data_IF_016556403526
#
_entry.id   IF_016556403526
#
_cell.length_a   1.000
_cell.length_b   1.000
_cell.length_c   1.000
_cell.angle_alpha   90.00
_cell.angle_beta   90.00
_cell.angle_gamma   90.00
#
_symmetry.space_group_name_H-M   'P 1'
#
loop_
_entity.id
_entity.type
_entity.pdbx_description
1 polymer ?
#
# COMPACT_ATOMS: atom_id res chain seq x y z
N UNK A 1 -3.55 13.51 21.18
CA UNK A 1 -2.62 13.40 20.42
C UNK A 1 -1.52 12.14 20.33
N UNK A 2 -1.25 11.16 19.53
CA UNK A 2 -0.58 10.39 19.66
C UNK A 2 1.19 11.08 19.09
N UNK A 3 2.04 11.02 20.89
CA UNK A 3 3.47 11.70 19.83
C UNK A 3 4.41 10.76 19.42
N UNK A 4 4.37 11.03 17.93
CA UNK A 4 5.60 10.05 17.49
C UNK A 4 6.90 9.64 18.22
N UNK A 5 6.86 8.79 18.18
CA UNK A 5 8.09 8.14 18.60
C UNK A 5 9.74 8.13 18.00
N UNK A 6 10.49 9.07 18.69
CA UNK A 6 11.83 9.85 17.97
C UNK A 6 12.52 8.92 17.25
N UNK A 7 12.64 7.17 17.74
CA UNK A 7 12.82 6.23 17.05
C UNK A 7 12.45 5.87 15.87
N UNK A 8 11.17 6.53 15.22
CA UNK A 8 10.79 6.33 13.65
C UNK A 8 11.41 7.22 12.61
N UNK A 9 12.18 7.69 13.03
CA UNK A 9 13.03 9.05 12.46
C UNK A 9 13.86 8.51 11.52
N UNK A 10 14.64 7.60 11.91
CA UNK A 10 15.79 6.35 10.93
C UNK A 10 15.24 5.83 10.01
N UNK A 11 13.92 5.44 10.48
CA UNK A 11 13.19 5.17 9.03
C UNK A 11 12.16 6.10 7.81
N UNK A 12 11.81 7.29 8.80
CA UNK A 12 11.91 8.42 7.77
C UNK A 12 12.59 9.08 6.67
N UNK A 13 13.90 9.11 7.52
CA UNK A 13 15.60 9.47 6.76
C UNK A 13 15.36 8.38 5.55
N UNK A 14 15.35 7.43 5.62
CA UNK A 14 15.33 6.39 4.68
C UNK A 14 14.12 6.26 3.68
N UNK A 15 12.77 6.12 3.93
CA UNK A 15 12.11 6.98 2.83
C UNK A 15 11.97 8.11 2.14
N UNK A 16 12.55 8.99 2.91
CA UNK A 16 12.93 10.08 2.58
C UNK A 16 14.17 9.93 1.26
N UNK A 17 14.99 9.27 1.36
CA UNK A 17 16.11 8.98 0.40
C UNK A 17 15.79 8.16 -0.52
N UNK A 18 14.98 7.75 -0.35
CA UNK A 18 14.13 6.78 -1.32
C UNK A 18 12.89 7.61 -2.07
N UNK A 19 13.12 8.88 -1.86
CA UNK A 19 11.93 9.50 -2.56
C UNK A 19 10.15 8.86 -2.13
N UNK A 20 10.16 8.47 -1.30
CA UNK A 20 8.78 7.61 -0.91
C UNK A 20 8.24 8.92 0.37
N UNK A 21 8.37 9.86 0.24
CA UNK A 21 7.72 11.13 1.08
C UNK A 21 6.31 11.02 1.34
N UNK A 22 5.47 10.34 0.03
CA UNK A 22 4.06 10.16 0.45
C UNK A 22 4.14 9.18 1.34
N UNK A 23 4.88 8.32 1.96
CA UNK A 23 4.81 7.11 2.63
C UNK A 23 5.07 7.49 4.07
N UNK A 24 5.87 8.62 4.23
CA UNK A 24 5.85 8.95 5.37
C UNK A 24 4.44 9.98 5.85
N UNK A 25 4.21 10.83 5.33
CA UNK A 25 2.78 11.18 5.64
C UNK A 25 1.95 10.19 5.73
N UNK A 26 1.55 9.13 5.41
CA UNK A 26 0.49 8.18 5.48
C UNK A 26 1.11 7.57 6.80
N UNK A 27 2.13 7.09 7.00
CA UNK A 27 2.64 6.83 8.33
C UNK A 27 2.67 7.85 9.31
N UNK A 28 2.78 9.07 9.27
CA UNK A 28 2.29 10.05 10.40
C UNK A 28 0.67 9.91 10.48
N UNK A 29 -0.16 9.79 9.48
CA UNK A 29 -1.42 10.19 9.86
C UNK A 29 -2.19 8.37 10.35
N UNK A 30 -1.38 7.60 9.81
CA UNK A 30 -1.85 6.44 10.58
C UNK A 30 -1.72 6.31 12.00
N UNK A 31 -0.70 6.67 12.42
CA UNK A 31 -0.05 6.73 14.28
C UNK A 31 -1.08 7.26 14.70
N UNK A 32 -1.52 8.55 14.37
CA UNK A 32 -2.06 9.50 14.47
C UNK A 32 -3.67 9.16 14.67
N UNK A 33 -4.31 8.43 13.87
CA UNK A 33 -5.48 7.84 13.57
C UNK A 33 -6.04 6.82 14.78
N UNK A 34 -4.41 6.18 15.01
CA UNK A 34 -4.52 5.13 15.71
C UNK A 34 -5.11 4.06 15.01
N UNK A 35 -5.72 2.90 15.75
CA UNK A 35 -5.74 1.11 15.35
C UNK A 35 -7.62 1.40 15.62
N UNK A 36 -8.07 1.42 14.13
CA UNK A 36 -9.79 1.32 13.90
C UNK A 36 -9.84 -0.16 14.69
N UNK A 37 -11.11 -0.15 15.61
CA UNK A 37 -11.18 -1.75 16.02
C UNK A 37 -11.95 -2.77 14.78
N UNK A 38 -11.33 -3.27 14.27
CA UNK A 38 -12.18 -3.65 13.19
C UNK A 38 -13.42 -4.40 13.55
N UNK A 39 -14.19 -3.97 12.31
CA UNK A 39 -15.86 -4.16 12.64
C UNK A 39 -15.97 -5.69 12.27
N UNK A 40 -16.25 -6.45 13.27
CA UNK A 40 -16.55 -7.73 13.42
C UNK A 40 -17.05 -8.19 12.11
N UNK A 41 -17.16 -9.43 11.74
CA UNK A 41 -17.41 -10.27 10.64
C UNK A 41 -19.47 -10.08 10.32
N UNK A 42 -19.78 -10.30 11.98
CA UNK A 42 -21.12 -9.77 11.75
C UNK A 42 -21.58 -8.94 11.79
N UNK A 43 -20.90 -7.35 12.16
CA UNK A 43 -21.39 -6.25 11.89
C UNK A 43 -21.42 -6.03 10.05
N UNK A 44 -20.81 -6.43 9.71
CA UNK A 44 -20.32 -6.36 8.53
C UNK A 44 -21.62 -7.20 7.28
N UNK A 45 -21.94 -8.28 7.76
CA UNK A 45 -22.76 -8.41 7.17
C UNK A 45 -24.17 -8.24 7.84
N UNK A 46 -23.81 -8.16 9.07
CA UNK A 46 -25.37 -7.15 9.33
C UNK A 46 -25.97 -5.77 8.51
N UNK A 47 -25.02 -4.88 8.26
CA UNK A 47 -24.82 -3.87 7.23
C UNK A 47 -25.57 -4.41 5.78
N UNK A 48 -24.91 -5.32 5.49
CA UNK A 48 -24.90 -5.72 4.50
C UNK A 48 -26.76 -6.35 4.38
N UNK A 49 -26.81 -6.98 4.79
CA UNK A 49 -28.80 -7.17 5.49
C UNK A 49 -29.59 -6.10 5.52
N UNK A 50 -29.40 -5.26 6.42
CA UNK A 50 -29.99 -3.91 6.25
C UNK A 50 -30.27 -3.00 5.29
N UNK A 51 -28.96 -2.99 4.49
CA UNK A 51 -28.52 -2.46 2.84
C UNK A 51 -29.80 -3.09 1.76
N UNK A 52 -30.18 -4.56 1.89
CA UNK A 52 -30.30 -5.25 1.22
C UNK A 52 -32.26 -5.50 1.79
N UNK A 53 -32.86 -4.95 2.98
CA UNK A 53 -34.18 -4.44 3.26
C UNK A 53 -34.59 -3.85 3.31
N UNK A 54 -34.22 -2.52 2.18
CA UNK A 54 -35.40 -0.96 2.52
C UNK A 54 -35.72 -0.44 4.25
N UNK A 55 -35.26 -1.32 5.04
CA UNK A 55 -34.97 -0.70 6.47
C UNK A 55 -34.46 0.80 5.81
N UNK A 56 -34.44 1.74 6.81
CA UNK A 56 -34.12 3.10 7.28
C UNK A 56 -32.82 1.99 7.96
N UNK A 57 -31.68 2.18 8.07
CA UNK A 57 -30.93 1.72 9.20
C UNK A 57 -31.09 2.59 10.20
N UNK A 58 -31.57 1.93 11.46
CA UNK A 58 -31.28 2.97 12.87
C UNK A 58 -29.76 2.12 12.90
N UNK A 59 -28.72 2.51 12.56
CA UNK A 59 -27.12 2.98 12.74
C UNK A 59 -27.35 3.26 14.56
N UNK A 60 -27.57 2.03 14.73
CA UNK A 60 -27.15 1.69 16.24
C UNK A 60 -25.60 1.55 16.41
N UNK A 61 -25.28 2.95 16.59
CA UNK A 61 -23.83 3.31 17.28
C UNK A 61 -23.87 2.86 18.45
N UNK A 62 -23.36 1.93 18.37
CA UNK A 62 -22.69 0.52 19.52
C UNK A 62 -21.75 1.27 20.01
N UNK A 63 -21.57 1.46 21.26
CA UNK A 63 -20.24 2.47 21.83
C UNK A 63 -18.82 2.60 20.46
N UNK A 64 -18.50 3.60 19.81
CA UNK A 64 -17.18 3.49 19.09
C UNK A 64 -16.64 3.64 20.17
N UNK A 65 -15.45 2.60 19.87
CA UNK A 65 -14.65 2.25 20.78
C UNK A 65 -13.57 3.24 19.96
N UNK A 66 -13.31 4.50 20.71
CA UNK A 66 -12.39 5.54 20.51
C UNK A 66 -11.12 5.06 19.81
N UNK A 67 -10.59 5.30 18.48
CA UNK A 67 -9.10 4.71 17.65
C UNK A 67 -8.06 5.42 18.93
N UNK A 68 -7.31 3.86 19.17
CA UNK A 68 -6.71 4.23 20.60
C UNK A 68 -5.36 4.37 19.81
N UNK A 69 -5.03 5.72 19.81
CA UNK A 69 -3.49 6.06 19.15
C UNK A 69 -2.50 4.97 19.16
N UNK A 70 -1.04 4.82 18.33
CA UNK A 70 -0.75 3.51 18.41
C UNK A 70 0.68 4.55 19.43
N UNK A 71 1.44 3.43 20.33
CA UNK A 71 1.98 4.01 21.03
C UNK A 71 3.24 3.15 21.24
N UNK A 72 4.56 3.96 21.33
CA UNK A 72 5.97 3.12 22.18
C UNK A 72 5.92 2.22 20.88
N UNK A 73 6.66 1.10 21.18
CA UNK A 73 7.21 0.04 20.63
C UNK A 73 5.91 -0.39 19.71
N UNK A 74 4.74 -0.60 19.55
CA UNK A 74 3.46 -0.87 18.42
C UNK A 74 3.83 0.03 17.59
N UNK A 75 4.01 1.30 17.64
CA UNK A 75 4.41 2.04 16.47
C UNK A 75 5.70 1.88 15.46
N UNK A 76 6.28 1.47 16.10
CA UNK A 76 7.50 0.85 15.54
C UNK A 76 7.14 -0.13 14.70
N UNK A 77 6.61 -1.43 15.29
CA UNK A 77 5.81 -2.39 14.87
C UNK A 77 5.11 -2.53 13.55
N UNK A 78 4.13 -1.32 13.87
CA UNK A 78 3.02 -1.32 12.81
C UNK A 78 3.63 -0.58 11.74
N UNK A 79 4.66 0.46 11.87
CA UNK A 79 5.14 1.55 10.88
C UNK A 79 5.86 0.23 9.90
N UNK A 80 6.67 -0.84 10.48
CA UNK A 80 7.60 -1.51 9.33
C UNK A 80 6.31 -2.50 8.80
N UNK A 81 5.27 -2.74 9.43
CA UNK A 81 4.33 -3.67 8.51
C UNK A 81 3.40 -3.05 7.62
N UNK A 82 3.56 -1.51 7.74
CA UNK A 82 2.10 -0.59 7.26
C UNK A 82 3.02 -0.36 5.63
N UNK A 83 4.54 0.24 6.17
CA UNK A 83 5.65 -0.15 5.30
C UNK A 83 5.76 -1.18 3.99
N UNK A 84 5.85 -2.18 4.24
CA UNK A 84 5.95 -3.62 3.53
C UNK A 84 4.75 -3.67 3.13
N UNK A 85 3.73 -3.63 3.59
CA UNK A 85 2.35 -3.86 2.99
C UNK A 85 1.79 -2.89 1.95
N UNK A 86 2.10 -1.47 1.92
CA UNK A 86 1.57 -0.71 1.16
C UNK A 86 2.83 -0.52 0.32
N UNK A 87 3.97 -0.90 0.23
CA UNK A 87 5.02 -1.23 -1.25
C UNK A 87 4.37 -1.91 -2.33
N UNK A 88 3.95 -3.41 -1.34
CA UNK A 88 3.65 -4.69 -1.70
C UNK A 88 2.26 -4.63 -3.03
N UNK A 89 1.10 -3.57 -2.29
CA UNK A 89 0.16 -3.22 -2.62
C UNK A 89 0.41 -2.10 -3.57
N UNK A 90 1.26 -1.20 -2.95
CA UNK A 90 1.66 -0.26 -4.75
C UNK A 90 2.13 -0.99 -6.12
N UNK A 91 2.86 -1.78 -5.71
CA UNK A 91 3.60 -3.03 -6.77
C UNK A 91 2.61 -3.55 -7.21
N UNK A 92 1.91 -4.32 -6.80
CA UNK A 92 0.60 -5.14 -7.25
C UNK A 92 -0.38 -4.19 -8.37
N UNK A 93 -0.77 -3.12 -7.78
CA UNK A 93 -1.58 -2.08 -9.01
C UNK A 93 -1.19 -1.68 -9.88
N UNK A 94 0.34 -1.08 -9.76
CA UNK A 94 1.41 -1.22 -10.83
C UNK A 94 1.75 -2.07 -11.89
N UNK A 95 1.76 -3.24 -11.41
CA UNK A 95 1.80 -4.59 -12.56
C UNK A 95 0.48 -4.12 -12.65
N UNK A 96 -0.54 -4.11 -12.30
CA UNK A 96 -1.73 -4.68 -13.35
C UNK A 96 -2.73 -3.15 -13.99
N UNK A 97 -1.79 -2.48 -13.51
CA UNK A 97 -2.35 -1.13 -14.65
C UNK A 97 -1.37 -1.44 -15.90
N UNK A 98 -0.25 -1.79 -15.86
CA UNK A 98 1.11 -2.49 -16.94
C UNK A 98 0.13 -3.34 -17.72
N UNK A 99 -0.32 -4.37 -17.03
CA UNK A 99 -0.47 -5.26 -17.66
C UNK A 99 -2.10 -4.77 -18.52
N UNK A 100 -2.86 -3.60 -17.91
CA UNK A 100 -4.06 -2.85 -18.79
C UNK A 100 -3.97 -2.50 -19.57
N UNK A 101 -2.58 -1.59 -19.89
CA UNK A 101 -2.18 -1.18 -20.77
C UNK A 101 -1.96 -1.88 -21.89
N UNK A 102 -1.20 -2.79 -21.54
CA UNK A 102 -0.58 -4.15 -22.46
C UNK A 102 -1.68 -4.74 -23.21
N UNK A 103 -3.21 -4.99 -22.41
CA UNK A 103 -4.12 -5.66 -23.31
C UNK A 103 -4.80 -4.47 -24.58
N UNK A 104 -4.09 -2.80 -23.77
CA UNK A 104 -5.27 -1.93 -24.57
C UNK A 104 -4.36 -1.55 -25.91
N UNK A 105 -3.18 -1.93 -25.89
CA UNK A 105 -2.13 -1.41 -26.71
C UNK A 105 -1.92 -2.55 -27.33
N UNK A 106 -1.89 -4.04 -27.32
CA UNK A 106 -1.38 -5.18 -28.05
C UNK A 106 -2.89 -5.54 -28.39
N UNK A 107 -3.90 -5.18 -27.98
CA UNK A 107 -5.18 -5.92 -28.03
C UNK A 107 -5.57 -6.91 -27.25
N UNK A 108 -6.54 -7.27 -26.82
CA UNK A 108 -7.66 -8.61 -26.32
C UNK A 108 -7.40 -9.58 -27.62
N UNK A 109 -6.30 -10.43 -26.86
CA UNK A 109 -5.99 -11.97 -27.41
C UNK A 109 -7.07 -12.64 -28.00
N UNK A 110 -8.34 -12.37 -27.03
CA UNK A 110 -9.55 -13.23 -27.33
C UNK A 110 -10.67 -12.57 -27.90
N UNK A 111 -10.21 -11.61 -28.88
CA UNK A 111 -11.05 -10.84 -30.10
C UNK A 111 -10.05 -10.75 -31.23
N UNK A 112 -8.87 -10.94 -31.77
CA UNK A 112 -8.01 -10.56 -32.54
C UNK A 112 -8.92 -11.44 -33.71
N UNK A 113 -9.51 -10.10 -34.30
CA UNK A 113 -9.88 -10.60 -36.13
C UNK A 113 -8.39 -9.73 -36.84
N UNK A 114 -7.05 -10.88 -37.41
CA UNK A 114 -6.20 -10.50 -38.27
C UNK A 114 -6.64 -9.68 -38.48
N UNK A 115 -5.16 -8.14 -38.20
CA UNK A 115 -5.04 -6.88 -38.83
C UNK A 115 -3.82 -6.92 -38.74
N UNK A 116 -2.52 -6.46 -39.31
CA UNK A 116 -1.22 -6.10 -39.46
C UNK A 116 -0.43 -6.39 -38.39
N UNK A 117 0.87 -7.36 -38.66
CA UNK A 117 1.60 -7.21 -37.27
C UNK A 117 2.55 -6.16 -37.13
N UNK A 118 2.35 -5.81 -36.00
CA UNK A 118 3.43 -5.06 -35.38
C UNK A 118 3.66 -5.83 -33.87
N UNK A 119 4.89 -6.49 -33.97
CA UNK A 119 5.57 -7.42 -33.16
C UNK A 119 5.08 -6.64 -31.84
N UNK A 120 5.21 -7.37 -30.75
CA UNK A 120 4.98 -7.11 -29.09
C UNK A 120 5.02 -5.77 -29.19
N UNK A 121 4.83 -4.61 -28.80
CA UNK A 121 5.02 -3.34 -28.00
C UNK A 121 4.95 -4.04 -26.78
N UNK A 122 6.65 -3.54 -25.86
CA UNK A 122 5.82 -3.33 -24.65
C UNK A 122 6.10 -1.71 -23.86
N UNK A 123 4.88 -2.07 -23.24
CA UNK A 123 4.13 -0.85 -22.78
C UNK A 123 5.40 -0.27 -21.92
N UNK A 124 5.98 0.84 -22.15
CA UNK A 124 7.30 1.92 -20.82
C UNK A 124 5.98 3.03 -20.55
N UNK A 125 6.17 3.19 -19.25
CA UNK A 125 5.22 4.09 -18.62
C UNK A 125 6.24 5.02 -18.25
N UNK A 126 6.39 6.31 -19.12
CA UNK A 126 7.03 7.52 -18.62
C UNK A 126 6.63 8.49 -17.97
N UNK A 127 7.25 8.66 -16.77
CA UNK A 127 6.71 10.07 -15.75
C UNK A 127 7.78 10.91 -16.44
N UNK A 128 6.73 12.13 -17.18
CA UNK A 128 7.44 13.13 -17.62
C UNK A 128 7.47 14.48 -16.22
N UNK A 129 8.25 14.06 -14.84
CA UNK A 129 8.14 15.22 -14.34
C UNK A 129 9.47 16.45 -14.66
N UNK A 130 9.39 17.14 -14.80
CA UNK A 130 9.94 18.57 -15.82
C UNK A 130 11.83 18.68 -15.00
N UNK A 131 12.22 17.27 -15.01
CA UNK A 131 13.77 17.34 -15.04
C UNK A 131 14.35 15.70 -15.13
N UNK A 132 13.52 15.12 -15.89
CA UNK A 132 13.87 13.94 -16.26
C UNK A 132 12.74 13.46 -16.81
N UNK A 133 12.59 12.53 -17.79
CA UNK A 133 11.88 11.12 -18.29
C UNK A 133 12.50 9.94 -17.10
N UNK A 134 11.72 9.54 -15.86
CA UNK A 134 11.49 8.43 -15.64
C UNK A 134 10.86 7.49 -16.30
N UNK A 135 11.76 6.56 -17.20
CA UNK A 135 11.35 5.01 -17.47
C UNK A 135 10.92 4.16 -16.69
N UNK A 136 9.52 3.38 -16.58
CA UNK A 136 9.44 2.24 -16.03
C UNK A 136 9.08 1.00 -16.76
N UNK A 137 9.40 0.15 -16.79
CA UNK A 137 9.43 -1.08 -17.40
C UNK A 137 8.42 -1.94 -16.74
N UNK A 138 7.72 -3.21 -17.07
CA UNK A 138 7.66 -3.89 -16.75
C UNK A 138 8.26 -5.09 -16.03
N UNK A 139 9.58 -5.16 -16.22
CA UNK A 139 10.50 -6.31 -16.14
C UNK A 139 11.33 -5.32 -14.31
N UNK A 140 11.10 -3.73 -14.37
CA UNK A 140 11.49 -2.80 -13.13
C UNK A 140 10.34 -3.57 -12.14
N UNK A 141 8.65 -3.36 -12.21
CA UNK A 141 8.05 -3.64 -11.19
C UNK A 141 8.39 -4.75 -10.58
N UNK A 142 9.18 -6.17 -11.59
CA UNK A 142 8.71 -7.51 -11.47
C UNK A 142 9.89 -7.95 -9.92
N UNK A 143 10.92 -6.96 -10.88
CA UNK A 143 12.78 -7.16 -10.07
C UNK A 143 12.11 -6.40 -8.48
N UNK A 144 11.73 -4.84 -8.56
CA UNK A 144 11.57 -4.62 -7.35
C UNK A 144 10.30 -5.50 -6.34
N UNK A 145 9.26 -6.26 -6.46
CA UNK A 145 8.26 -7.43 -6.14
C UNK A 145 9.00 -8.23 -5.73
N UNK A 146 10.59 -9.01 -6.51
CA UNK A 146 11.53 -10.12 -5.85
C UNK A 146 12.11 -9.45 -4.95
N UNK A 147 12.20 -8.38 -4.58
CA UNK A 147 13.61 -8.02 -3.34
C UNK A 147 12.43 -7.29 -2.05
N UNK A 148 10.67 -7.14 -2.57
CA UNK A 148 10.22 -7.23 -1.22
C UNK A 148 10.20 -8.00 -0.10
N UNK A 149 10.76 -9.00 -0.22
CA UNK A 149 10.49 -10.05 0.91
C UNK A 149 12.31 -9.82 1.70
N UNK A 150 13.13 -9.55 0.50
CA UNK A 150 14.17 -9.12 1.28
C UNK A 150 14.25 -7.95 2.55
N UNK A 151 13.69 -6.68 1.72
CA UNK A 151 13.00 -5.09 2.62
C UNK A 151 12.47 -5.79 3.69
N UNK A 152 11.89 -6.62 3.74
CA UNK A 152 10.73 -7.03 4.96
C UNK A 152 11.62 -7.51 6.00
N UNK A 153 12.41 -8.76 5.23
CA UNK A 153 13.40 -9.05 6.75
C UNK A 153 13.90 -7.92 7.29
N UNK A 154 14.41 -7.28 6.43
CA UNK A 154 15.71 -6.23 6.87
C UNK A 154 14.78 -5.40 7.65
N UNK A 155 13.89 -4.60 7.64
CA UNK A 155 12.73 -3.51 8.50
C UNK A 155 12.06 -4.32 9.76
N UNK A 156 12.10 -5.94 9.52
CA UNK A 156 11.77 -6.91 10.91
C UNK A 156 13.17 -6.89 11.73
N UNK A 157 14.18 -6.74 11.28
CA UNK A 157 15.50 -6.61 12.05
C UNK A 157 15.91 -5.47 12.59
N UNK A 158 15.76 -4.47 11.74
CA UNK A 158 15.29 -3.38 11.91
C UNK A 158 14.79 -2.62 13.76
N UNK A 159 13.32 -3.31 12.85
CA UNK A 159 12.20 -2.70 14.57
C UNK A 159 12.72 -3.93 15.44
N UNK A 160 13.45 -5.20 15.32
CA UNK A 160 13.80 -5.71 16.90
C UNK A 160 15.18 -5.26 17.51
N UNK A 161 15.73 -4.65 16.71
CA UNK A 161 16.96 -4.11 17.06
C UNK A 161 16.65 -2.76 17.66
N UNK A 162 15.97 -1.62 17.32
CA UNK A 162 15.26 -0.70 17.79
C UNK A 162 14.65 -0.40 19.01
N UNK A 163 13.62 -2.04 19.08
CA UNK A 163 13.06 -2.38 20.28
C UNK A 163 13.98 -2.77 21.50
N UNK A 164 15.41 -2.64 21.41
CA UNK A 164 16.36 -3.62 22.17
C UNK A 164 16.17 -4.71 22.32
N UNK A 165 15.48 -5.88 21.02
CA UNK A 165 15.30 -7.21 21.50
C UNK A 165 16.37 -8.27 20.76
N UNK A 166 17.30 -7.46 20.21
CA UNK A 166 18.66 -8.05 19.76
C UNK A 166 19.73 -7.26 20.40
#
# INVERSE_FOLDING_TARGET
MAILDPRLFDLFETLRSSQLDWLIFELMEGIQAGKHPSESPDALAQARRDVRSDRSPEFDFGPTTEAVPISGDDQIEWAVEYVANRLDATLAELGRAAANLDIIVNGNPSKATSTAKQGPQEVMIELADGDGSRKLERNDIVAASTELPGLRKELEAWSAQVRGQV
#
